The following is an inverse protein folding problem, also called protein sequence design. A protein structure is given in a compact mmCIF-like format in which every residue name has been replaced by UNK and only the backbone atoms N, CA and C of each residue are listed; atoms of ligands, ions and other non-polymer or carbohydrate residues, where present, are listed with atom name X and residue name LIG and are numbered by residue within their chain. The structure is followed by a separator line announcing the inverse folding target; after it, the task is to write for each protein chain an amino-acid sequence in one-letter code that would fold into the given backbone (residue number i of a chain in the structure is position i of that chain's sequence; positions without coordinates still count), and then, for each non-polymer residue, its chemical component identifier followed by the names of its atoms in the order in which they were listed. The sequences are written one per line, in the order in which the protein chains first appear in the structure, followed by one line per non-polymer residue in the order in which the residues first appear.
data_IF_154733070231
#
_entry.id   IF_154733070231
#
_cell.length_a   1.000
_cell.length_b   1.000
_cell.length_c   1.000
_cell.angle_alpha   90.00
_cell.angle_beta   90.00
_cell.angle_gamma   90.00
#
_symmetry.space_group_name_H-M   'P 1'
#
loop_
_entity.id
_entity.type
_entity.pdbx_description
1 polymer ?
#
# COMPACT_ATOMS: atom_id res chain seq x y z
N UNK A 1 -48.46 76.77 19.05
CA UNK A 1 -48.32 77.36 17.55
C UNK A 1 -47.06 76.46 17.35
N UNK A 2 -47.46 75.57 16.27
CA UNK A 2 -46.11 75.34 14.98
C UNK A 2 -45.11 74.49 15.91
N UNK A 3 -45.05 72.40 15.90
CA UNK A 3 -44.82 72.11 14.27
C UNK A 3 -43.52 72.42 13.76
N UNK A 4 -42.72 71.13 13.89
CA UNK A 4 -41.71 70.98 12.98
C UNK A 4 -40.91 69.24 13.24
N UNK A 5 -41.25 68.52 12.86
CA UNK A 5 -41.40 67.26 12.11
C UNK A 5 -39.37 67.23 11.58
N UNK A 6 -38.76 66.44 12.00
CA UNK A 6 -37.71 66.02 11.39
C UNK A 6 -37.78 64.51 10.87
N UNK A 7 -37.99 64.03 9.61
CA UNK A 7 -37.59 62.54 9.69
C UNK A 7 -36.37 62.88 8.56
N UNK A 8 -35.23 62.48 9.45
CA UNK A 8 -34.46 62.14 8.61
C UNK A 8 -33.00 60.95 9.01
N UNK A 9 -33.52 60.50 10.24
CA UNK A 9 -32.84 59.51 11.43
C UNK A 9 -33.13 57.90 10.63
N UNK A 10 -34.03 58.03 9.56
CA UNK A 10 -34.12 56.56 8.93
C UNK A 10 -33.59 55.87 7.76
N UNK A 11 -32.67 56.30 7.13
CA UNK A 11 -32.09 55.66 6.35
C UNK A 11 -31.06 55.37 6.34
N UNK A 12 -30.16 55.15 7.33
CA UNK A 12 -28.99 54.63 7.60
C UNK A 12 -28.41 53.44 8.37
N UNK A 13 -29.44 52.64 8.63
CA UNK A 13 -29.61 51.56 9.25
C UNK A 13 -30.06 49.98 8.40
N UNK A 14 -30.24 50.39 6.85
CA UNK A 14 -30.15 49.34 5.93
C UNK A 14 -28.90 49.32 5.11
N UNK A 15 -28.02 49.88 5.14
CA UNK A 15 -26.49 50.01 4.01
C UNK A 15 -25.60 49.07 4.72
N UNK A 16 -25.82 48.36 6.21
CA UNK A 16 -25.01 47.28 7.15
C UNK A 16 -24.94 46.14 6.83
N UNK A 17 -25.70 45.29 6.24
CA UNK A 17 -26.21 43.90 6.14
C UNK A 17 -25.71 43.73 4.42
N UNK A 18 -24.78 42.97 4.25
CA UNK A 18 -24.80 42.30 2.66
C UNK A 18 -23.81 42.20 2.12
N UNK A 19 -22.43 41.89 2.76
CA UNK A 19 -20.74 41.47 2.79
C UNK A 19 -20.65 40.20 3.79
N UNK A 20 -21.73 39.37 3.48
CA UNK A 20 -21.56 38.36 4.39
C UNK A 20 -20.26 37.41 2.88
N UNK A 21 -19.43 37.30 3.63
CA UNK A 21 -18.06 37.04 1.96
C UNK A 21 -18.15 35.49 2.29
N UNK A 22 -18.80 34.97 1.46
CA UNK A 22 -18.39 33.13 0.88
C UNK A 22 -17.05 33.28 0.87
N UNK A 23 -16.50 32.89 1.67
CA UNK A 23 -15.18 32.20 2.23
C UNK A 23 -15.23 31.18 1.38
N UNK A 24 -15.41 30.61 0.43
CA UNK A 24 -15.00 29.02 -0.46
C UNK A 24 -13.54 28.82 0.20
N UNK A 25 -13.85 28.33 1.14
CA UNK A 25 -12.84 27.16 1.25
C UNK A 25 -12.84 25.92 0.92
N UNK A 26 -11.20 25.93 -0.10
CA UNK A 26 -11.26 25.34 -1.29
C UNK A 26 -10.21 24.23 -0.60
N UNK A 27 -11.26 22.85 0.41
CA UNK A 27 -10.53 21.82 0.91
C UNK A 27 -9.36 21.77 -0.35
N UNK A 28 -8.23 21.98 -0.64
CA UNK A 28 -7.37 21.31 -1.13
C UNK A 28 -7.91 19.42 -0.60
N UNK A 29 -8.14 19.01 -1.23
CA UNK A 29 -8.03 16.85 -1.31
C UNK A 29 -6.84 17.19 -1.36
N UNK A 30 -6.14 16.87 -0.54
CA UNK A 30 -4.85 16.08 -0.49
C UNK A 30 -4.89 14.72 -1.44
N UNK A 31 -4.57 14.73 -2.17
CA UNK A 31 -4.79 13.14 -3.31
C UNK A 31 -3.46 12.64 -2.93
N UNK A 32 -3.56 11.66 -1.28
CA UNK A 32 -2.98 10.63 -0.95
C UNK A 32 -2.20 9.59 -2.56
N UNK A 33 -1.39 10.00 -2.83
CA UNK A 33 -0.15 9.48 -3.95
C UNK A 33 -1.30 8.31 -3.87
N UNK A 34 -1.98 8.02 -4.58
CA UNK A 34 -2.55 6.96 -5.32
C UNK A 34 -2.11 5.43 -5.69
N UNK A 35 -2.10 4.44 -4.67
CA UNK A 35 -1.70 3.43 -4.57
C UNK A 35 -2.26 2.80 -6.77
N UNK A 36 -1.15 3.43 -7.32
CA UNK A 36 -1.70 2.43 -8.27
C UNK A 36 -0.99 1.29 -8.83
N UNK A 37 -0.07 0.78 -7.68
CA UNK A 37 -0.12 -0.72 -7.26
C UNK A 37 -1.07 -1.31 -6.99
N UNK A 38 -1.54 -2.56 -7.49
CA UNK A 38 -2.62 -3.64 -6.79
C UNK A 38 -2.05 -5.09 -6.36
N UNK A 39 -1.82 -4.63 -5.29
CA UNK A 39 -2.16 -6.36 -4.65
C UNK A 39 -2.80 -7.71 -4.74
N UNK A 40 -2.61 -8.45 -5.02
CA UNK A 40 -3.76 -9.53 -5.17
C UNK A 40 -3.08 -11.14 -4.87
N UNK A 41 -3.89 -12.13 -4.69
CA UNK A 41 -3.45 -13.58 -4.27
C UNK A 41 -2.56 -13.24 -3.23
N UNK A 42 -2.25 -12.17 -1.98
CA UNK A 42 -1.45 -12.44 -1.06
C UNK A 42 -1.97 -13.18 -0.05
N UNK A 43 -0.46 -14.52 0.17
CA UNK A 43 -0.56 -15.33 1.08
C UNK A 43 0.68 -15.42 2.06
N UNK A 44 0.73 -16.09 2.80
CA UNK A 44 1.99 -16.56 3.72
C UNK A 44 1.89 -17.75 4.01
N UNK A 45 3.10 -18.47 3.75
CA UNK A 45 3.10 -20.11 4.21
C UNK A 45 3.23 -20.54 6.01
N UNK A 46 2.82 -21.60 6.41
CA UNK A 46 2.97 -21.33 7.92
C UNK A 46 4.28 -22.35 8.05
N UNK A 47 4.44 -21.52 9.50
CA UNK A 47 5.66 -22.13 9.62
C UNK A 47 5.84 -23.66 10.70
N UNK A 48 6.39 -24.38 10.88
CA UNK A 48 6.90 -25.31 11.75
C UNK A 48 7.42 -24.67 13.27
N UNK A 49 7.38 -25.21 14.61
CA UNK A 49 7.98 -24.84 15.62
C UNK A 49 9.42 -24.58 15.45
N UNK A 50 10.56 -23.65 15.51
CA UNK A 50 11.84 -23.73 15.20
C UNK A 50 12.50 -23.01 14.33
N UNK A 51 11.42 -23.07 12.96
CA UNK A 51 11.86 -22.65 11.94
C UNK A 51 11.69 -21.29 11.37
N UNK A 52 13.03 -20.68 11.50
CA UNK A 52 13.19 -18.82 11.61
C UNK A 52 13.35 -18.09 10.38
N UNK A 53 12.88 -19.19 9.61
CA UNK A 53 12.33 -18.63 7.93
C UNK A 53 10.87 -18.57 7.81
N UNK A 54 10.41 -17.44 6.67
CA UNK A 54 9.39 -18.41 6.34
C UNK A 54 8.99 -17.58 4.88
N UNK A 55 8.19 -17.72 4.02
CA UNK A 55 8.49 -17.42 2.82
C UNK A 55 6.38 -16.60 2.80
N UNK A 56 6.53 -15.39 2.14
CA UNK A 56 4.89 -15.22 1.30
C UNK A 56 5.47 -14.77 -0.18
N UNK A 57 3.85 -14.64 -0.71
CA UNK A 57 3.27 -15.08 -2.25
C UNK A 57 2.46 -13.71 -2.67
N UNK A 58 2.37 -13.59 -3.54
CA UNK A 58 1.49 -11.94 -4.42
C UNK A 58 1.49 -11.97 -5.24
N UNK A 59 0.56 -11.56 -5.84
CA UNK A 59 0.65 -10.88 -7.33
C UNK A 59 0.93 -9.72 -7.21
N UNK A 60 1.59 -8.79 -8.03
CA UNK A 60 1.61 -7.24 -8.22
C UNK A 60 0.90 -7.22 -9.88
N UNK A 61 0.33 -6.06 -9.88
CA UNK A 61 -0.53 -5.14 -10.91
C UNK A 61 -0.16 -3.74 -10.78
N UNK A 62 0.82 -3.26 -11.68
CA UNK A 62 0.60 -1.98 -11.63
C UNK A 62 0.55 -1.28 -12.63
N UNK A 63 -0.43 -0.10 -12.82
CA UNK A 63 -0.85 0.97 -13.75
C UNK A 63 -0.02 1.57 -14.35
N UNK A 64 1.34 1.75 -13.56
CA UNK A 64 2.54 2.31 -14.59
C UNK A 64 3.49 1.61 -14.40
N UNK A 65 4.85 2.14 -15.02
CA UNK A 65 6.32 1.70 -14.52
C UNK A 65 6.40 2.25 -13.16
N UNK A 66 7.10 0.94 -12.26
CA UNK A 66 7.30 1.17 -10.95
C UNK A 66 8.50 0.16 -10.78
N UNK A 67 8.90 0.31 -9.36
CA UNK A 67 9.84 -0.92 -8.76
C UNK A 67 9.60 -1.38 -7.33
N UNK A 68 9.35 -2.09 -6.89
CA UNK A 68 9.50 -2.53 -5.69
C UNK A 68 10.91 -2.42 -4.87
N UNK A 69 10.94 -1.64 -4.09
CA UNK A 69 12.13 -1.33 -3.80
C UNK A 69 12.43 -2.00 -2.06
N UNK A 70 11.58 -1.79 -1.25
CA UNK A 70 11.54 -2.43 0.05
C UNK A 70 10.20 -3.31 0.72
N UNK A 71 10.42 -4.06 1.53
CA UNK A 71 9.86 -4.84 1.80
C UNK A 71 9.88 -5.03 3.57
N UNK A 72 9.22 -4.46 4.20
CA UNK A 72 9.19 -4.68 5.40
C UNK A 72 7.99 -5.66 6.33
N UNK A 73 8.36 -6.15 7.62
CA UNK A 73 6.92 -7.14 7.89
C UNK A 73 7.14 -7.00 9.77
N UNK A 74 6.51 -7.19 9.86
CA UNK A 74 6.12 -6.68 11.56
C UNK A 74 6.63 -8.17 12.42
N UNK A 75 6.69 -9.54 11.94
CA UNK A 75 6.75 -10.61 12.41
C UNK A 75 8.14 -11.18 11.86
N UNK A 76 9.09 -10.33 11.85
CA UNK A 76 10.42 -10.66 10.88
C UNK A 76 11.72 -9.61 11.19
N UNK A 77 12.81 -9.97 11.11
CA UNK A 77 13.94 -8.51 11.53
C UNK A 77 14.03 -7.95 9.68
N UNK A 78 14.27 -9.05 8.61
CA UNK A 78 14.33 -8.72 7.05
C UNK A 78 13.48 -9.49 6.46
N UNK A 79 12.95 -9.11 5.07
CA UNK A 79 12.60 -9.55 4.19
C UNK A 79 13.41 -9.44 3.00
N UNK A 80 13.49 -10.42 1.87
CA UNK A 80 14.25 -10.25 1.20
C UNK A 80 13.34 -10.61 -0.29
N UNK A 81 13.74 -9.69 -1.56
CA UNK A 81 12.90 -10.61 -2.73
C UNK A 81 13.73 -11.49 -3.23
N UNK A 82 13.51 -12.84 -3.39
CA UNK A 82 14.40 -13.92 -4.32
C UNK A 82 13.44 -14.31 -5.58
N UNK A 83 14.24 -14.56 -6.41
CA UNK A 83 14.27 -15.66 -7.59
C UNK A 83 14.44 -16.87 -7.31
N UNK A 84 14.10 -18.01 -7.93
CA UNK A 84 14.25 -19.31 -7.76
C UNK A 84 14.37 -19.56 -9.74
N UNK A 85 15.26 -20.16 -10.18
CA UNK A 85 15.29 -20.88 -11.13
C UNK A 85 15.96 -21.84 -11.56
N UNK A 86 15.74 -22.83 -12.55
CA UNK A 86 16.59 -24.03 -12.99
C UNK A 86 17.82 -23.35 -13.80
N UNK A 87 18.87 -23.83 -13.63
CA UNK A 87 20.25 -23.42 -14.26
C UNK A 87 20.85 -25.37 -14.36
N UNK A 88 20.79 -25.71 -15.67
CA UNK A 88 21.32 -26.61 -16.13
C UNK A 88 20.86 -27.84 -15.02
N UNK A 89 19.57 -27.97 -15.03
CA UNK A 89 19.09 -29.07 -14.13
C UNK A 89 19.28 -28.89 -12.29
N UNK A 90 19.86 -27.79 -11.92
CA UNK A 90 19.85 -27.27 -10.60
C UNK A 90 19.17 -26.48 -10.22
N UNK A 91 18.46 -26.38 -9.54
CA UNK A 91 17.90 -25.23 -8.73
C UNK A 91 18.57 -23.87 -8.12
N UNK A 92 18.51 -22.82 -8.71
CA UNK A 92 19.28 -21.67 -8.22
C UNK A 92 18.61 -20.63 -7.36
N UNK A 93 18.72 -20.06 -5.88
CA UNK A 93 18.05 -19.16 -5.48
C UNK A 93 19.04 -17.95 -5.42
N UNK A 94 18.58 -16.99 -5.70
CA UNK A 94 19.02 -15.61 -5.96
C UNK A 94 18.49 -14.31 -5.22
N UNK A 95 18.83 -13.91 -4.23
CA UNK A 95 18.04 -12.52 -4.50
C UNK A 95 18.42 -11.12 -5.01
N UNK A 96 17.65 -10.44 -5.11
CA UNK A 96 17.20 -9.48 -5.59
C UNK A 96 16.77 -8.28 -5.21
N UNK A 97 17.71 -7.36 -5.20
CA UNK A 97 17.47 -5.50 -4.54
C UNK A 97 16.42 -5.37 -4.37
N UNK A 98 15.83 -5.38 -5.86
CA UNK A 98 14.73 -4.68 -6.43
C UNK A 98 14.01 -5.08 -7.50
N UNK A 99 12.28 -5.12 -7.40
CA UNK A 99 11.48 -5.64 -8.44
C UNK A 99 11.18 -5.02 -9.22
N UNK A 100 11.55 -4.79 -10.83
CA UNK A 100 10.66 -4.28 -12.20
C UNK A 100 9.14 -4.55 -12.15
N UNK A 101 8.60 -3.24 -12.28
CA UNK A 101 7.22 -3.49 -12.31
C UNK A 101 6.33 -3.06 -13.56
N UNK A 102 6.34 -3.95 -14.96
CA UNK A 102 6.07 -3.16 -16.00
C UNK A 102 4.32 -2.77 -16.18
N UNK A 103 3.67 -1.79 -16.26
CA UNK A 103 2.86 -1.45 -16.35
C UNK A 103 1.57 -2.08 -17.30
N UNK A 104 0.47 -2.90 -16.91
CA UNK A 104 -0.41 -3.69 -17.19
C UNK A 104 0.02 -5.14 -17.13
N UNK A 105 1.22 -5.04 -16.70
CA UNK A 105 1.84 -6.73 -16.58
C UNK A 105 1.56 -7.07 -14.85
N UNK A 106 0.87 -8.14 -15.10
CA UNK A 106 0.96 -8.88 -13.54
C UNK A 106 2.69 -9.35 -13.20
N UNK A 107 2.74 -9.58 -12.16
CA UNK A 107 3.92 -9.58 -11.48
C UNK A 107 3.98 -10.58 -10.51
N UNK A 108 3.69 -12.08 -10.82
CA UNK A 108 3.31 -13.40 -10.05
C UNK A 108 4.81 -13.51 -8.85
N UNK A 109 4.45 -13.43 -7.76
CA UNK A 109 5.02 -14.30 -6.39
C UNK A 109 4.55 -15.40 -6.45
N UNK A 110 5.34 -17.26 -6.73
CA UNK A 110 4.53 -17.87 -6.17
C UNK A 110 5.63 -19.20 -5.78
N UNK A 111 5.42 -20.28 -5.03
CA UNK A 111 6.37 -21.26 -4.51
C UNK A 111 6.60 -21.76 -5.93
N UNK A 112 8.44 -22.13 -5.71
CA UNK A 112 9.15 -22.52 -6.88
C UNK A 112 9.33 -21.23 -8.19
N UNK A 113 8.98 -19.97 -7.36
CA UNK A 113 9.42 -18.95 -8.64
C UNK A 113 10.21 -17.82 -7.83
N UNK A 114 9.80 -16.48 -7.97
CA UNK A 114 9.89 -15.32 -7.41
C UNK A 114 8.83 -15.57 -5.73
N UNK A 115 9.72 -15.10 -4.51
CA UNK A 115 9.18 -14.97 -3.31
C UNK A 115 9.71 -14.23 -2.84
N UNK A 116 8.71 -13.62 -1.64
CA UNK A 116 9.08 -12.78 -0.31
C UNK A 116 9.89 -13.83 0.66
N UNK A 117 11.63 -13.69 0.82
CA UNK A 117 11.75 -14.75 2.13
C UNK A 117 11.84 -13.73 3.19
N UNK A 118 11.11 -14.09 4.33
CA UNK A 118 11.27 -13.86 5.91
C UNK A 118 12.00 -14.40 6.66
N UNK A 119 13.25 -13.32 6.86
CA UNK A 119 14.54 -13.94 8.09
C UNK A 119 14.29 -13.57 9.74
N UNK A 120 14.65 -14.74 10.13
CA UNK A 120 14.24 -14.11 11.64
C UNK A 120 13.25 -13.81 12.36
N UNK A 121 12.55 -14.95 12.43
CA UNK A 121 11.14 -14.92 12.54
C UNK A 121 11.05 -14.89 13.58
N UNK A 122 10.07 -14.04 14.72
CA UNK A 122 9.79 -13.96 16.05
C UNK A 122 9.23 -14.85 16.73
N UNK A 123 8.57 -15.37 15.77
CA UNK A 123 7.83 -16.35 16.20
C UNK A 123 7.19 -17.42 15.16
N UNK A 124 6.81 -19.06 15.34
CA UNK A 124 5.76 -19.40 14.50
C UNK A 124 4.84 -18.88 13.64
N UNK A 125 4.45 -18.69 12.61
CA UNK A 125 3.68 -18.58 11.71
C UNK A 125 2.50 -19.91 11.72
N UNK A 126 1.04 -19.10 12.15
CA UNK A 126 0.14 -20.44 11.96
C UNK A 126 -0.74 -20.13 10.93
N UNK A 127 -1.42 -21.53 10.70
CA UNK A 127 -3.13 -21.08 9.71
C UNK A 127 -3.76 -19.84 10.65
N UNK A 128 -4.08 -19.15 9.77
CA UNK A 128 -5.18 -18.30 10.36
C UNK A 128 -4.77 -16.94 11.19
N UNK A 129 -3.22 -16.76 11.25
CA UNK A 129 -2.73 -15.76 11.72
C UNK A 129 -3.07 -14.44 10.72
N UNK A 130 -2.50 -13.43 10.49
CA UNK A 130 -2.61 -12.07 10.26
C UNK A 130 -1.04 -11.62 10.14
N UNK A 131 -0.33 -11.15 8.70
CA UNK A 131 1.08 -10.68 8.94
C UNK A 131 0.58 -9.03 7.83
N UNK A 132 1.42 -8.17 8.47
CA UNK A 132 1.31 -6.83 7.95
C UNK A 132 2.99 -6.74 7.08
N UNK A 133 2.51 -6.59 6.47
CA UNK A 133 3.26 -5.87 5.72
C UNK A 133 3.65 -4.44 5.18
N UNK A 134 4.60 -4.19 4.81
CA UNK A 134 4.71 -2.39 4.34
C UNK A 134 5.73 -2.62 3.27
N UNK A 135 4.85 -2.27 2.39
CA UNK A 135 5.75 -2.37 0.33
C UNK A 135 6.30 -0.50 -0.07
N UNK A 136 7.41 -0.45 0.38
CA UNK A 136 8.13 0.45 -0.50
C UNK A 136 8.17 0.57 -2.24
N UNK A 137 7.20 1.26 -2.74
CA UNK A 137 7.72 1.53 -4.25
C UNK A 137 8.31 2.77 -4.81
N UNK A 138 8.83 2.90 -6.00
CA UNK A 138 9.55 3.99 -6.74
C UNK A 138 8.57 3.67 -8.07
N UNK A 139 8.24 5.03 -8.05
CA UNK A 139 7.75 5.22 -9.42
C UNK A 139 8.68 5.63 -10.59
N UNK A 140 8.68 5.68 -12.15
CA UNK A 140 9.55 6.59 -12.91
C UNK A 140 9.50 7.27 -12.80
N UNK A 141 8.97 8.22 -12.45
CA UNK A 141 9.44 9.69 -11.40
C UNK A 141 10.18 9.94 -10.43
N UNK A 142 10.75 8.58 -9.96
CA UNK A 142 11.55 8.74 -8.60
C UNK A 142 10.84 9.06 -7.56
N UNK A 143 9.60 9.15 -7.37
CA UNK A 143 8.71 9.47 -6.20
C UNK A 143 8.84 7.93 -5.74
N UNK A 144 8.88 8.22 -4.16
CA UNK A 144 8.55 6.63 -3.42
C UNK A 144 7.11 7.18 -2.68
N UNK A 145 6.48 5.57 -2.78
CA UNK A 145 5.48 5.44 -1.46
C UNK A 145 5.34 4.01 -0.93
N UNK A 146 4.65 4.40 0.00
CA UNK A 146 4.57 3.08 0.88
C UNK A 146 2.84 2.77 0.76
N UNK A 147 2.85 0.81 0.68
CA UNK A 147 1.57 0.64 1.02
C UNK A 147 1.56 0.03 1.92
N UNK A 148 0.69 -0.78 2.92
CA UNK A 148 -0.01 -1.50 4.08
C UNK A 148 -0.53 -2.64 3.76
N UNK A 149 -0.30 -3.68 3.42
CA UNK A 149 -1.17 -4.67 3.61
C UNK A 149 -1.04 -5.73 4.54
N UNK A 150 -2.34 -6.18 5.10
CA UNK A 150 -2.68 -7.92 5.78
C UNK A 150 -2.83 -8.69 5.42
N UNK A 151 -2.17 -9.81 5.08
CA UNK A 151 -2.01 -10.63 5.03
C UNK A 151 -1.97 -11.99 5.31
N UNK A 152 -3.03 -13.02 5.27
CA UNK A 152 -3.38 -14.49 5.69
C UNK A 152 -2.04 -15.47 5.74
N UNK A 153 -1.95 -16.21 6.53
CA UNK A 153 -1.09 -17.21 6.98
C UNK A 153 -2.02 -18.36 6.57
N UNK A 154 -1.61 -19.01 5.59
CA UNK A 154 -2.70 -20.25 4.86
C UNK A 154 -1.79 -20.99 4.23
N UNK A 155 -2.15 -22.37 3.93
CA UNK A 155 -2.05 -23.11 3.16
C UNK A 155 -1.69 -23.27 1.68
N UNK A 156 -1.00 -23.65 1.08
CA UNK A 156 -1.29 -24.09 -0.67
C UNK A 156 -2.12 -24.29 -0.85
N UNK A 157 -2.84 -25.15 -0.59
CA UNK A 157 -4.10 -25.58 -0.82
C UNK A 157 -5.89 -24.53 -0.78
N UNK A 158 -5.39 -23.88 0.05
CA UNK A 158 -6.80 -22.74 0.49
C UNK A 158 -5.98 -21.77 -0.48
N UNK A 159 -4.54 -21.03 -0.44
CA UNK A 159 -4.25 -19.97 -1.09
C UNK A 159 -4.58 -20.41 -3.08
N UNK A 160 -4.66 -21.38 -3.44
CA UNK A 160 -5.16 -21.93 -5.07
C UNK A 160 -6.77 -22.04 -5.04
N UNK A 161 -7.74 -22.06 -3.84
CA UNK A 161 -9.09 -21.81 -4.23
C UNK A 161 -9.66 -20.41 -3.82
N UNK A 162 -8.33 -19.71 -3.18
CA UNK A 162 -9.71 -17.99 -3.35
C UNK A 162 -9.22 -17.31 -5.10
N UNK A 163 -9.70 -18.04 -5.89
CA UNK A 163 -9.56 -17.22 -7.44
C UNK A 163 -11.07 -16.88 -7.67
#
# INVERSE_FOLDING_TARGET
MRKFSDQKGLHYVLAFILTFGYALSVMATVANGQDFVTIKDAWVRPTNPGQEVGAAYMTFLSAQDATLIGVESDVTKSVEIHNMSMENGVMKMRMMEKLPLVAGKPYKLAPGGFHLMLFDLKKPLNIGDQVNFALTFKSKNKHEFKQNIKVMVQSPAEASTTK
#
